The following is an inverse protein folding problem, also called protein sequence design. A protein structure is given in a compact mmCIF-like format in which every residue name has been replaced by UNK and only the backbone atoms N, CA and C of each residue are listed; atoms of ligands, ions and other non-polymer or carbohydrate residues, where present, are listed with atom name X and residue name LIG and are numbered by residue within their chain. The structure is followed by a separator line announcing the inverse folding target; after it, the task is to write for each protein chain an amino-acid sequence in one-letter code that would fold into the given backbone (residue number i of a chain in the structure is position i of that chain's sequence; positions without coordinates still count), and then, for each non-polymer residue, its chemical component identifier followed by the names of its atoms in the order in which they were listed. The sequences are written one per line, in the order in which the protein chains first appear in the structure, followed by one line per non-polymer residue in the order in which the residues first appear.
data_IF_249903817342
#
_entry.id   IF_249903817342
#
_cell.length_a   1.000
_cell.length_b   1.000
_cell.length_c   1.000
_cell.angle_alpha   90.00
_cell.angle_beta   90.00
_cell.angle_gamma   90.00
#
_symmetry.space_group_name_H-M   'P 1'
#
loop_
_entity.id
_entity.type
_entity.pdbx_description
1 polymer ?
#
# COMPACT_ATOMS: atom_id res chain seq x y z
N UNK A 1 -5.80 -8.39 -16.93
CA UNK A 1 -4.58 -8.31 -16.27
C UNK A 1 -3.50 -9.52 -16.78
N UNK A 2 -2.45 -8.74 -16.75
CA UNK A 2 -0.98 -9.77 -17.55
C UNK A 2 -0.32 -9.81 -16.07
N UNK A 3 -0.72 -11.34 -15.59
CA UNK A 3 0.29 -11.91 -14.41
C UNK A 3 1.58 -11.97 -14.40
N UNK A 4 2.20 -11.76 -15.76
CA UNK A 4 3.87 -11.64 -15.91
C UNK A 4 4.39 -10.40 -15.16
N UNK A 5 3.83 -9.58 -15.11
CA UNK A 5 4.29 -8.49 -14.12
C UNK A 5 4.18 -8.81 -12.80
N UNK A 6 3.68 -9.53 -12.20
CA UNK A 6 3.80 -9.34 -10.32
C UNK A 6 4.96 -9.82 -10.32
N UNK A 7 5.85 -9.29 -9.89
CA UNK A 7 7.37 -10.10 -9.13
C UNK A 7 7.74 -9.13 -8.25
N UNK A 8 6.60 -8.62 -7.64
CA UNK A 8 7.79 -7.83 -6.27
C UNK A 8 6.64 -8.33 -5.19
N UNK A 9 7.11 -9.01 -4.10
CA UNK A 9 6.43 -9.28 -2.81
C UNK A 9 6.14 -8.62 -1.99
N UNK A 10 5.16 -8.49 -1.75
CA UNK A 10 4.44 -7.44 -0.70
C UNK A 10 4.17 -7.73 0.49
N UNK A 11 3.91 -7.25 1.96
CA UNK A 11 3.42 -7.71 2.45
C UNK A 11 2.21 -6.57 3.22
N UNK A 12 1.01 -6.98 3.57
CA UNK A 12 0.32 -5.77 3.94
C UNK A 12 0.18 -5.74 5.51
N UNK A 13 0.59 -4.95 6.20
CA UNK A 13 0.47 -4.85 7.52
C UNK A 13 -0.77 -3.51 7.72
N UNK A 14 -1.26 -4.53 9.28
CA UNK A 14 -3.06 -3.60 9.55
C UNK A 14 -1.91 -3.03 10.90
N UNK A 15 -2.44 -1.89 11.14
CA UNK A 15 -2.52 -1.39 12.56
C UNK A 15 -3.27 -1.27 13.60
N UNK A 16 -3.04 -1.99 14.25
CA UNK A 16 -3.77 -2.45 15.70
C UNK A 16 -3.71 -1.97 16.85
N UNK A 17 -4.12 -1.13 17.52
CA UNK A 17 -4.55 -0.49 18.87
C UNK A 17 -4.86 -2.24 20.12
N UNK A 18 -3.68 -2.27 20.55
CA UNK A 18 -3.69 -2.78 21.22
C UNK A 18 -3.62 -2.13 23.03
N UNK A 19 -4.21 -2.67 23.97
CA UNK A 19 -4.59 -2.10 25.11
C UNK A 19 -3.83 -3.12 26.25
N UNK A 20 -3.11 -2.23 27.18
CA UNK A 20 -2.46 -2.84 27.86
C UNK A 20 -2.91 -3.60 29.31
N UNK A 21 -3.13 -4.18 29.89
CA UNK A 21 -3.48 -4.61 31.04
C UNK A 21 -3.57 -3.32 32.15
N UNK A 22 -3.20 -1.85 31.89
CA UNK A 22 -3.55 -0.75 32.56
C UNK A 22 -4.21 0.34 32.01
N UNK A 23 -4.84 -0.05 30.89
CA UNK A 23 -5.72 0.67 29.81
C UNK A 23 -4.61 1.57 29.31
N UNK A 24 -3.70 1.22 28.97
CA UNK A 24 -3.03 2.00 28.02
C UNK A 24 -3.38 1.66 26.37
N UNK A 25 -3.70 2.31 25.31
CA UNK A 25 -3.24 2.25 24.06
C UNK A 25 -2.23 2.40 23.63
N UNK A 26 -1.47 1.14 22.74
CA UNK A 26 -0.52 0.82 22.01
C UNK A 26 -1.08 0.76 20.14
N UNK A 27 -0.72 1.60 19.55
CA UNK A 27 -0.61 1.45 18.14
C UNK A 27 0.84 0.34 17.86
N UNK A 28 0.39 -0.81 17.31
CA UNK A 28 1.11 -1.57 16.57
C UNK A 28 0.71 -2.07 15.42
N UNK A 29 1.79 -2.06 14.30
CA UNK A 29 1.97 -2.91 12.84
C UNK A 29 2.36 -4.42 12.66
N UNK A 30 1.27 -4.95 12.59
CA UNK A 30 1.28 -6.69 12.47
C UNK A 30 0.75 -6.79 10.92
N UNK A 31 1.84 -7.78 10.60
CA UNK A 31 1.50 -8.75 9.36
C UNK A 31 0.36 -9.52 9.14
N UNK A 32 -0.45 -9.08 7.71
CA UNK A 32 -2.08 -9.29 7.36
C UNK A 32 -1.78 -9.92 6.31
N UNK A 33 -1.65 -9.66 5.13
CA UNK A 33 -1.52 -10.73 4.11
C UNK A 33 -0.59 -10.48 3.47
N UNK A 34 -0.30 -11.16 2.63
CA UNK A 34 0.95 -11.44 1.81
C UNK A 34 0.86 -11.73 0.34
N UNK A 35 1.30 -10.91 -0.85
CA UNK A 35 0.87 -11.38 -1.98
C UNK A 35 1.83 -10.39 -3.08
N UNK A 36 1.76 -11.20 -4.64
CA UNK A 36 2.58 -10.40 -5.29
C UNK A 36 2.28 -8.70 -5.99
N UNK A 37 2.78 -8.01 -6.40
CA UNK A 37 1.95 -6.91 -7.14
C UNK A 37 3.53 -6.87 -8.60
N UNK A 38 2.46 -5.81 -9.03
CA UNK A 38 3.12 -5.18 -9.70
C UNK A 38 3.63 -3.77 -9.60
N UNK A 39 4.90 -3.40 -9.51
CA UNK A 39 4.91 -2.14 -9.22
C UNK A 39 5.50 -1.31 -10.11
N UNK A 40 4.79 0.12 -10.29
CA UNK A 40 4.82 1.20 -10.85
C UNK A 40 4.74 2.64 -10.30
N UNK A 41 4.95 3.40 -11.21
CA UNK A 41 5.06 4.97 -10.76
C UNK A 41 3.66 5.26 -11.39
N UNK A 42 2.84 6.85 -10.75
CA UNK A 42 1.70 7.08 -11.95
C UNK A 42 2.58 7.80 -12.53
N UNK A 43 2.84 7.31 -13.92
CA UNK A 43 3.31 8.42 -14.97
C UNK A 43 2.59 9.55 -15.85
N UNK A 44 1.27 9.44 -15.26
CA UNK A 44 0.76 10.37 -15.90
C UNK A 44 1.22 12.12 -15.07
N UNK A 45 1.40 12.73 -15.99
CA UNK A 45 1.99 13.89 -15.60
C UNK A 45 1.54 14.82 -14.61
N UNK A 46 1.68 15.18 -13.70
CA UNK A 46 1.32 16.28 -13.18
C UNK A 46 2.44 17.47 -12.77
N UNK A 47 2.85 18.16 -13.01
CA UNK A 47 3.72 19.07 -12.66
C UNK A 47 2.89 20.37 -12.03
N UNK A 48 1.65 19.53 -11.80
CA UNK A 48 0.99 20.86 -10.91
C UNK A 48 0.98 21.22 -9.62
N UNK A 49 1.72 22.26 -9.34
CA UNK A 49 2.38 22.71 -8.32
C UNK A 49 3.69 22.66 -8.23
N UNK A 50 4.89 22.71 -8.76
CA UNK A 50 6.28 22.70 -8.61
C UNK A 50 7.04 21.99 -8.03
N UNK A 51 6.48 20.62 -7.24
CA UNK A 51 7.10 19.39 -6.26
C UNK A 51 7.35 18.41 -6.96
N UNK A 52 8.85 18.28 -7.55
CA UNK A 52 9.21 17.04 -8.16
C UNK A 52 9.11 16.10 -7.48
N UNK A 53 8.02 15.10 -7.70
CA UNK A 53 7.70 14.01 -7.00
C UNK A 53 9.14 13.02 -7.36
N UNK A 54 9.88 12.35 -6.32
CA UNK A 54 10.97 11.72 -6.56
C UNK A 54 10.09 10.10 -7.42
N UNK A 55 10.61 9.33 -8.03
CA UNK A 55 9.89 8.02 -8.41
C UNK A 55 9.98 7.08 -7.42
N UNK A 56 11.29 7.23 -6.47
CA UNK A 56 10.80 6.56 -5.22
C UNK A 56 10.36 6.66 -4.63
N UNK A 57 9.93 8.03 -3.96
CA UNK A 57 8.90 8.64 -2.73
C UNK A 57 7.36 7.93 -3.40
N UNK A 58 6.89 8.11 -4.53
CA UNK A 58 5.75 7.41 -4.80
C UNK A 58 5.75 6.32 -5.63
N UNK A 59 5.10 5.34 -5.44
CA UNK A 59 4.58 3.97 -6.15
C UNK A 59 3.64 3.80 -5.72
N UNK A 60 3.16 2.72 -6.92
CA UNK A 60 1.70 2.08 -6.94
C UNK A 60 1.96 0.62 -7.20
N UNK A 61 1.40 0.14 -6.41
CA UNK A 61 1.56 -1.47 -6.14
C UNK A 61 -0.09 -2.12 -6.46
N UNK A 62 0.09 -2.58 -7.75
CA UNK A 62 -1.24 -3.53 -8.18
C UNK A 62 -1.22 -4.99 -8.11
N UNK A 63 -2.20 -5.61 -7.11
CA UNK A 63 -2.44 -6.66 -6.83
C UNK A 63 -3.44 -7.50 -7.35
N UNK A 64 -3.74 -8.49 -7.26
CA UNK A 64 -4.71 -9.77 -7.69
C UNK A 64 -5.89 -9.11 -7.07
N UNK A 65 -7.32 -8.80 -7.16
CA UNK A 65 -8.12 -8.59 -6.17
C UNK A 65 -8.35 -10.15 -5.19
N UNK A 66 -8.80 -9.99 -4.30
CA UNK A 66 -9.13 -10.81 -2.94
C UNK A 66 -10.33 -10.25 -2.52
N UNK A 67 -10.53 -10.99 -1.53
CA UNK A 67 -11.13 -10.93 -0.10
C UNK A 67 -9.93 -9.94 1.24
N UNK A 68 -9.55 -10.28 1.20
CA UNK A 68 -8.28 -9.16 2.14
C UNK A 68 -7.95 -8.34 1.99
N UNK A 69 -7.84 -7.92 0.44
CA UNK A 69 -7.31 -6.57 -0.31
C UNK A 69 -8.98 -6.15 -0.33
N UNK A 70 -9.62 -7.01 0.11
CA UNK A 70 -10.83 -5.66 -0.81
C UNK A 70 -11.24 -5.07 1.17
N UNK A 71 -10.62 -5.09 2.40
CA UNK A 71 -10.83 -4.63 3.17
C UNK A 71 -9.96 -3.66 3.69
N UNK A 72 -9.21 -3.35 2.79
CA UNK A 72 -7.44 -2.15 2.86
C UNK A 72 -8.09 -1.50 2.55
N UNK A 73 -7.58 -0.55 3.46
CA UNK A 73 -7.99 1.40 3.26
C UNK A 73 -6.75 2.14 3.98
N UNK A 74 -6.33 3.23 3.38
CA UNK A 74 -5.41 3.72 3.27
C UNK A 74 -4.78 4.19 5.19
N UNK A 75 -5.75 4.41 6.30
CA UNK A 75 -5.91 5.19 7.38
C UNK A 75 -5.49 4.06 8.27
N UNK A 76 -5.22 2.44 7.57
CA UNK A 76 -5.33 1.15 8.61
C UNK A 76 -4.28 0.15 8.37
N UNK A 77 -3.82 0.51 7.19
CA UNK A 77 -2.81 -0.34 6.11
C UNK A 77 -1.47 0.46 5.70
N UNK A 78 -0.31 -0.61 5.33
CA UNK A 78 0.55 0.31 5.26
C UNK A 78 0.76 -1.29 4.41
N UNK A 79 2.04 -1.02 3.18
CA UNK A 79 2.76 -2.12 2.47
C UNK A 79 4.51 -2.01 2.79
N UNK A 80 5.01 -3.20 3.28
CA UNK A 80 6.13 -3.39 2.86
C UNK A 80 6.52 -4.20 1.69
N UNK A 81 7.63 -3.25 1.09
CA UNK A 81 8.20 -4.09 -0.10
C UNK A 81 9.73 -3.55 -0.08
N UNK A 82 10.76 -4.88 -0.84
CA UNK A 82 11.93 -4.40 -1.15
C UNK A 82 12.64 -3.61 0.23
N UNK A 83 12.34 -3.82 1.25
CA UNK A 83 12.60 -3.62 2.44
C UNK A 83 12.13 -2.09 2.84
N UNK A 84 11.46 -1.92 2.54
CA UNK A 84 10.83 -0.30 2.44
C UNK A 84 9.55 -0.36 3.26
N UNK A 85 9.12 0.46 4.05
CA UNK A 85 7.55 0.69 4.22
C UNK A 85 6.86 1.89 3.35
N UNK A 86 6.08 1.75 2.73
CA UNK A 86 4.71 2.43 2.24
C UNK A 86 3.19 2.57 2.66
N UNK A 87 3.54 3.95 3.33
CA UNK A 87 1.84 4.36 3.45
C UNK A 87 0.95 4.48 2.92
N UNK A 88 0.05 3.40 2.42
CA UNK A 88 -1.25 3.84 1.59
C UNK A 88 -2.34 4.99 1.22
N UNK A 89 -1.77 6.07 0.54
CA UNK A 89 -2.65 7.04 -0.10
C UNK A 89 -3.85 6.96 -0.74
N UNK A 90 -4.12 6.44 -1.12
CA UNK A 90 -5.09 5.84 -2.05
C UNK A 90 -5.45 4.32 -2.47
N UNK A 91 -6.78 4.26 -2.63
CA UNK A 91 -7.14 2.53 -3.14
C UNK A 91 -8.11 2.78 -4.21
N UNK A 92 -7.14 2.05 -5.19
CA UNK A 92 -8.25 2.36 -6.80
C UNK A 92 -8.71 0.93 -6.62
N UNK A 93 -9.48 1.15 -6.88
CA UNK A 93 -10.73 -0.33 -7.01
C UNK A 93 -10.78 -1.11 -8.66
N UNK A 94 -9.96 -0.05 -9.58
CA UNK A 94 -9.65 -0.38 -10.90
C UNK A 94 -11.06 -0.47 -11.26
N UNK A 95 -12.23 0.78 -11.17
CA UNK A 95 -13.62 0.60 -11.60
C UNK A 95 -14.47 -0.82 -10.85
N UNK A 96 -14.04 -1.32 -9.65
CA UNK A 96 -15.22 -2.15 -9.05
C UNK A 96 -15.44 -3.40 -9.74
N UNK A 97 -14.55 -3.53 -10.75
CA UNK A 97 -14.26 -5.01 -11.87
C UNK A 97 -14.03 -6.03 -11.23
N UNK A 98 -13.57 -6.12 -9.94
CA UNK A 98 -12.95 -7.20 -8.79
C UNK A 98 -11.70 -8.03 -9.61
N UNK A 99 -11.26 -7.86 -10.65
CA UNK A 99 -9.98 -8.09 -10.80
C UNK A 99 -8.79 -8.03 -10.49
N UNK A 100 -8.50 -6.78 -10.16
CA UNK A 100 -7.58 -5.90 -9.52
C UNK A 100 -7.71 -4.85 -8.43
N UNK A 101 -6.97 -4.75 -7.74
CA UNK A 101 -6.55 -3.35 -6.62
C UNK A 101 -5.53 -2.76 -7.07
N UNK A 102 -5.44 -1.26 -6.94
CA UNK A 102 -4.32 -0.33 -7.20
C UNK A 102 -4.16 0.20 -5.94
N UNK A 103 -2.95 0.20 -5.14
CA UNK A 103 -2.81 0.86 -3.62
C UNK A 103 -1.57 2.04 -4.27
N UNK A 104 -1.88 3.01 -4.20
CA UNK A 104 -0.96 4.26 -3.97
C UNK A 104 -0.35 4.67 -2.94
N UNK A 105 0.95 4.34 -2.94
CA UNK A 105 1.57 4.61 -1.43
C UNK A 105 2.52 5.90 -2.09
N UNK A 106 2.57 6.49 -0.44
CA UNK A 106 4.28 7.07 -0.04
C UNK A 106 4.91 6.41 0.83
N UNK A 107 6.49 6.92 0.12
CA UNK A 107 7.25 6.07 1.05
C UNK A 107 7.36 6.65 2.44
N UNK A 108 7.25 5.67 3.50
CA UNK A 108 7.68 6.18 4.81
C UNK A 108 8.48 6.73 4.83
N UNK A 109 8.65 8.14 5.74
CA UNK A 109 9.69 8.80 5.94
C UNK A 109 10.30 8.39 7.29
N UNK A 110 11.36 7.76 7.59
CA UNK A 110 11.36 7.67 8.74
C UNK A 110 12.03 8.91 9.22
N UNK A 111 11.60 9.55 10.45
CA UNK A 111 12.47 10.65 11.26
C UNK A 111 13.57 10.43 12.22
#
# INVERSE_FOLDING_TARGET
MKIANMRVPVTFQKNEITTDKYGNHTASWTDYFKCWATVGTDSYGSETSGEVINSEESLNFTCRWCSELAEVVSTKYRILAEGKTYNITYVNPMGYKKNTLKFNCALEKTT
#
